data_IF_035903512735
#
_entry.id   IF_035903512735
#
_cell.length_a   1.000
_cell.length_b   1.000
_cell.length_c   1.000
_cell.angle_alpha   90.00
_cell.angle_beta   90.00
_cell.angle_gamma   90.00
#
_symmetry.space_group_name_H-M   'P 1'
#
loop_
_entity.id
_entity.type
_entity.pdbx_description
1 polymer ?
#
# COMPACT_ATOMS: atom_id res chain seq x y z
N UNK A 1 42.90 -28.28 31.87
CA UNK A 1 41.32 -28.74 32.17
C UNK A 1 40.44 -27.21 31.82
N UNK A 2 40.39 -25.99 32.19
CA UNK A 2 39.71 -24.95 32.58
C UNK A 2 39.87 -24.26 31.01
N UNK A 3 41.22 -23.96 30.24
CA UNK A 3 41.11 -23.49 28.68
C UNK A 3 40.31 -24.48 28.05
N UNK A 4 40.05 -25.94 27.95
CA UNK A 4 39.44 -26.42 27.37
C UNK A 4 38.23 -26.44 27.33
N UNK A 5 37.32 -26.34 28.76
CA UNK A 5 36.35 -26.41 28.60
C UNK A 5 35.48 -24.95 28.33
N UNK A 6 36.24 -23.95 28.63
CA UNK A 6 35.93 -22.76 27.90
C UNK A 6 35.82 -22.39 26.34
N UNK A 7 37.12 -23.19 25.44
CA UNK A 7 37.06 -23.26 24.08
C UNK A 7 35.51 -23.88 23.59
N UNK A 8 35.24 -25.39 24.19
CA UNK A 8 34.12 -25.86 24.12
C UNK A 8 32.91 -25.15 24.52
N UNK A 9 32.76 -24.25 25.32
CA UNK A 9 31.51 -23.33 25.66
C UNK A 9 31.44 -22.49 24.85
N UNK A 10 32.68 -21.97 24.06
CA UNK A 10 32.36 -21.09 23.19
C UNK A 10 32.20 -21.37 21.88
N UNK A 11 32.38 -22.27 20.97
CA UNK A 11 32.05 -23.28 20.32
C UNK A 11 30.53 -23.82 20.09
N UNK A 12 29.88 -24.25 21.81
CA UNK A 12 28.28 -24.37 21.21
C UNK A 12 27.74 -23.04 21.30
N UNK A 13 28.34 -21.79 22.49
CA UNK A 13 27.21 -20.82 21.65
C UNK A 13 27.22 -20.14 20.80
N UNK A 14 28.37 -20.54 19.98
CA UNK A 14 28.81 -19.78 18.25
C UNK A 14 27.66 -20.60 17.62
N UNK A 15 27.54 -21.99 17.45
CA UNK A 15 26.70 -22.80 17.09
C UNK A 15 25.22 -22.87 17.74
N UNK A 16 25.13 -22.47 18.74
CA UNK A 16 23.36 -22.08 18.93
C UNK A 16 23.54 -20.75 18.20
N UNK A 17 23.97 -19.85 18.18
CA UNK A 17 23.81 -17.93 17.48
C UNK A 17 23.87 -18.32 15.76
N UNK A 18 24.33 -19.28 15.46
CA UNK A 18 24.12 -19.91 14.21
C UNK A 18 22.86 -20.41 13.74
N UNK A 19 21.90 -21.17 14.74
CA UNK A 19 21.06 -21.52 14.61
C UNK A 19 19.76 -21.04 15.11
N UNK A 20 19.81 -20.48 16.10
CA UNK A 20 18.69 -18.72 16.33
C UNK A 20 19.62 -17.91 16.41
N UNK A 21 19.49 -17.17 15.30
CA UNK A 21 19.70 -15.75 14.72
C UNK A 21 18.33 -14.79 15.62
N UNK A 22 18.66 -14.22 16.77
CA UNK A 22 18.00 -13.54 17.48
C UNK A 22 17.30 -12.38 15.97
N UNK A 23 16.00 -13.09 15.95
CA UNK A 23 14.44 -12.62 15.55
C UNK A 23 14.51 -11.59 15.99
N UNK A 24 14.20 -10.98 17.10
CA UNK A 24 13.63 -9.60 17.98
C UNK A 24 14.55 -8.75 17.18
N UNK A 25 13.48 -7.69 16.47
CA UNK A 25 13.91 -6.37 16.19
C UNK A 25 14.94 -6.44 14.52
N UNK A 26 14.24 -6.54 13.64
CA UNK A 26 14.65 -6.38 12.29
C UNK A 26 15.12 -5.02 12.10
N UNK A 27 14.14 -3.62 12.56
CA UNK A 27 14.13 -2.79 12.48
C UNK A 27 13.67 -1.62 13.85
N UNK A 28 14.26 -0.81 13.67
CA UNK A 28 14.46 0.27 15.06
C UNK A 28 13.20 0.83 15.16
N UNK A 29 12.29 1.40 16.44
CA UNK A 29 10.96 2.53 16.39
C UNK A 29 11.93 3.34 15.25
N UNK A 30 12.61 4.67 15.35
CA UNK A 30 13.20 5.29 14.23
C UNK A 30 12.80 4.97 12.51
N UNK A 31 13.13 3.60 12.81
CA UNK A 31 12.93 3.25 11.04
C UNK A 31 11.10 3.25 10.98
N UNK A 32 10.81 2.50 11.64
CA UNK A 32 9.13 1.85 11.52
C UNK A 32 8.51 3.47 11.55
N UNK A 33 8.51 4.83 12.18
CA UNK A 33 8.33 5.57 12.02
C UNK A 33 8.50 6.60 10.58
N UNK A 34 9.65 6.72 10.40
CA UNK A 34 10.27 7.12 9.11
C UNK A 34 9.33 6.48 8.15
N UNK A 35 8.94 4.84 8.26
CA UNK A 35 8.33 4.24 7.33
C UNK A 35 7.20 4.42 7.17
N UNK A 36 6.72 4.74 8.40
CA UNK A 36 4.88 4.96 8.44
C UNK A 36 4.51 6.23 7.83
N UNK A 37 5.64 7.25 7.96
CA UNK A 37 5.72 8.61 7.79
C UNK A 37 5.59 8.57 5.73
N UNK A 38 6.44 8.03 5.79
CA UNK A 38 6.37 7.59 3.95
C UNK A 38 5.35 6.94 3.55
N UNK A 39 5.03 5.83 3.79
CA UNK A 39 3.67 5.22 3.33
C UNK A 39 2.49 6.39 3.39
N UNK A 40 2.10 6.89 4.89
CA UNK A 40 1.15 7.83 4.90
C UNK A 40 1.04 8.89 3.63
N UNK A 41 2.48 9.53 3.29
CA UNK A 41 2.12 10.91 2.19
C UNK A 41 2.07 9.99 1.21
N UNK A 42 2.24 8.75 0.92
CA UNK A 42 2.06 8.44 -0.35
C UNK A 42 0.90 7.43 -0.55
N UNK A 43 0.21 7.51 0.47
CA UNK A 43 -1.51 7.36 0.27
C UNK A 43 -2.07 8.47 0.08
N UNK A 44 -1.85 9.94 0.49
CA UNK A 44 -2.65 10.44 0.64
C UNK A 44 -2.45 11.38 -0.53
N UNK A 45 -1.34 11.39 -1.48
CA UNK A 45 -0.86 11.77 -2.67
C UNK A 45 -1.90 10.41 -3.42
N UNK A 46 -1.70 9.11 -3.51
CA UNK A 46 -2.93 8.49 -4.04
C UNK A 46 -4.42 8.69 -3.93
N UNK A 47 -4.72 8.88 -2.62
CA UNK A 47 -5.93 9.57 -2.62
C UNK A 47 -6.32 10.43 -3.35
N UNK A 48 -5.80 11.38 -3.32
CA UNK A 48 -6.20 12.92 -3.87
C UNK A 48 -5.88 12.72 -4.82
N UNK A 49 -5.08 11.75 -5.73
CA UNK A 49 -4.84 12.07 -7.55
C UNK A 49 -5.96 11.19 -8.06
N UNK A 50 -6.61 10.18 -6.75
CA UNK A 50 -7.60 9.27 -7.34
C UNK A 50 -8.98 10.02 -7.37
N UNK A 51 -9.18 10.75 -6.61
CA UNK A 51 -10.39 11.66 -5.84
C UNK A 51 -10.25 12.85 -7.14
N UNK A 52 -9.37 13.55 -7.70
CA UNK A 52 -9.36 14.51 -8.44
C UNK A 52 -9.34 14.02 -10.29
N UNK A 53 -8.95 12.88 -10.17
CA UNK A 53 -9.64 12.08 -11.63
C UNK A 53 -10.67 11.37 -11.59
N UNK A 54 -11.09 10.77 -11.14
CA UNK A 54 -12.08 10.13 -10.76
C UNK A 54 -13.67 11.38 -10.93
N UNK A 55 -13.06 12.20 -10.55
CA UNK A 55 -14.59 13.43 -10.37
C UNK A 55 -14.48 14.51 -11.61
N UNK A 56 -13.06 14.54 -12.36
CA UNK A 56 -13.11 15.52 -13.03
C UNK A 56 -14.39 15.09 -14.31
N UNK A 57 -14.80 16.97 -14.72
CA UNK A 57 -16.01 16.80 -16.06
C UNK A 57 -15.03 17.13 -16.92
N UNK A 58 -15.41 16.64 -18.45
CA UNK A 58 -15.64 17.17 -19.74
C UNK A 58 -15.70 18.49 -19.61
N UNK A 59 -14.07 19.39 -19.76
CA UNK A 59 -14.78 21.31 -20.04
C UNK A 59 -15.41 21.22 -21.35
N UNK A 60 -15.78 20.41 -22.39
CA UNK A 60 -16.40 20.80 -23.57
C UNK A 60 -17.47 19.47 -23.77
N UNK A 61 -19.08 19.93 -23.16
CA UNK A 61 -19.73 19.00 -22.94
C UNK A 61 -20.08 18.53 -24.59
N UNK A 62 -20.32 17.23 -24.64
CA UNK A 62 -20.47 16.21 -26.15
C UNK A 62 -19.33 16.04 -26.82
N UNK A 63 -17.91 16.37 -26.42
CA UNK A 63 -16.92 16.16 -26.79
C UNK A 63 -16.50 14.88 -26.89
N UNK A 64 -16.65 13.97 -27.32
CA UNK A 64 -16.52 12.32 -26.83
C UNK A 64 -14.70 12.01 -26.89
N UNK A 65 -13.90 12.83 -27.80
CA UNK A 65 -12.25 13.14 -27.09
C UNK A 65 -12.03 13.23 -25.92
N UNK A 66 -13.16 14.45 -25.31
CA UNK A 66 -12.91 14.86 -24.03
C UNK A 66 -13.38 13.71 -22.97
N UNK A 67 -14.19 13.14 -23.40
CA UNK A 67 -15.01 11.92 -22.18
C UNK A 67 -14.08 11.46 -22.17
N UNK A 68 -13.47 10.77 -23.58
CA UNK A 68 -12.59 9.30 -23.28
C UNK A 68 -11.42 9.94 -22.52
N UNK A 69 -10.87 10.88 -22.68
CA UNK A 69 -9.38 11.19 -21.91
C UNK A 69 -9.99 11.52 -20.62
N UNK A 70 -10.99 11.96 -19.71
CA UNK A 70 -11.21 12.16 -18.96
C UNK A 70 -11.55 10.54 -17.75
N UNK A 71 -12.20 10.05 -18.72
CA UNK A 71 -12.61 8.87 -18.53
C UNK A 71 -11.07 7.59 -18.46
N UNK A 72 -10.27 7.76 -19.49
CA UNK A 72 -9.25 6.88 -19.67
C UNK A 72 -8.20 8.06 -18.41
N UNK A 73 -8.04 9.16 -17.42
CA UNK A 73 -7.15 9.79 -16.64
C UNK A 73 -7.84 9.10 -15.27
N UNK A 74 -9.04 8.83 -14.96
CA UNK A 74 -9.75 8.06 -14.14
C UNK A 74 -9.59 6.90 -13.82
N UNK A 75 -9.48 5.97 -14.48
CA UNK A 75 -8.56 4.84 -14.89
C UNK A 75 -7.05 4.35 -14.48
N UNK A 76 -6.96 5.57 -15.23
CA UNK A 76 -5.04 5.33 -15.15
C UNK A 76 -4.72 6.24 -13.51
N UNK A 77 -5.49 6.45 -13.10
CA UNK A 77 -5.19 6.87 -11.24
C UNK A 77 -5.23 6.04 -10.35
N UNK A 78 -6.16 4.98 -10.70
CA UNK A 78 -6.95 3.67 -10.22
C UNK A 78 -5.86 3.09 -10.25
N UNK A 79 -5.36 2.52 -11.25
CA UNK A 79 -4.19 1.31 -11.57
C UNK A 79 -2.59 2.18 -10.93
N UNK A 80 -2.55 3.49 -11.61
CA UNK A 80 -1.09 3.44 -11.00
C UNK A 80 -0.75 4.09 -9.90
N UNK A 81 -1.90 4.59 -8.73
CA UNK A 81 -2.50 4.36 -7.63
C UNK A 81 -2.11 3.11 -6.79
N UNK A 82 -2.53 2.29 -7.16
CA UNK A 82 -2.59 1.10 -6.82
C UNK A 82 -0.76 0.31 -6.80
N UNK A 83 -0.55 0.46 -8.00
CA UNK A 83 0.88 -0.12 -8.27
C UNK A 83 1.69 1.00 -7.19
N UNK A 84 1.67 2.33 -7.30
CA UNK A 84 2.82 3.04 -6.76
C UNK A 84 2.56 2.92 -5.44
N UNK A 85 1.29 2.20 -4.55
CA UNK A 85 1.41 2.49 -3.03
C UNK A 85 1.84 0.49 -2.68
N UNK A 86 1.82 -0.53 -3.81
CA UNK A 86 2.30 -1.54 -4.01
C UNK A 86 4.23 -1.15 -4.26
N UNK A 87 4.58 -0.51 -4.50
CA UNK A 87 5.77 -0.18 -4.51
C UNK A 87 6.47 0.61 -3.56
N UNK A 88 5.54 1.40 -3.58
CA UNK A 88 5.99 2.21 -1.55
C UNK A 88 5.83 1.45 -0.41
N UNK A 89 5.03 -0.07 -0.41
CA UNK A 89 5.25 -0.94 1.16
C UNK A 89 6.16 -1.77 0.32
N UNK A 90 6.82 -2.19 -0.49
CA UNK A 90 7.89 -2.86 -1.19
C UNK A 90 9.71 -2.08 -0.39
N UNK A 91 9.06 -0.92 -0.82
CA UNK A 91 10.74 0.01 -0.58
C UNK A 91 10.90 0.33 1.03
N UNK A 92 9.67 0.13 1.84
CA UNK A 92 9.33 0.89 3.17
C UNK A 92 9.11 -0.69 4.04
N UNK A 93 9.95 -1.59 4.31
CA UNK A 93 9.43 -3.04 4.66
C UNK A 93 9.70 -2.65 6.38
N UNK A 94 10.25 -1.75 6.76
CA UNK A 94 9.62 -1.50 8.55
C UNK A 94 8.67 -0.49 8.65
N UNK A 95 7.80 -0.44 7.74
CA UNK A 95 6.35 -0.01 8.42
C UNK A 95 5.48 -0.87 9.12
N UNK A 96 4.86 -0.57 9.92
CA UNK A 96 3.63 -1.37 10.41
C UNK A 96 3.01 -2.22 9.89
N UNK A 97 2.42 -3.81 10.58
CA UNK A 97 1.92 -4.49 9.71
C UNK A 97 0.57 -4.49 9.46
N UNK A 98 0.02 -3.36 10.20
CA UNK A 98 -1.60 -3.33 10.50
C UNK A 98 -1.58 -1.79 9.12
N UNK A 99 -0.64 -1.29 9.42
CA UNK A 99 -0.50 0.28 8.03
C UNK A 99 -0.26 -0.72 6.55
N UNK A 100 0.64 -1.60 6.57
CA UNK A 100 0.80 -2.26 5.21
C UNK A 100 -0.12 -2.84 4.87
N UNK A 101 -0.98 -4.02 5.81
CA UNK A 101 -1.95 -4.46 5.42
C UNK A 101 -3.05 -3.37 4.69
N UNK A 102 -3.74 -2.13 5.55
CA UNK A 102 -3.91 -1.80 5.07
C UNK A 102 -4.16 -0.90 3.53
N UNK A 103 -2.94 -0.77 3.40
CA UNK A 103 -2.27 0.19 2.32
C UNK A 103 -2.52 -1.06 1.19
N UNK A 104 -1.83 -2.09 1.45
CA UNK A 104 -1.99 -3.18 0.76
C UNK A 104 -3.65 -3.48 -0.03
N UNK A 105 -4.44 -3.50 0.93
CA UNK A 105 -5.81 -4.03 0.73
C UNK A 105 -6.10 -2.64 -0.03
N UNK A 106 -6.07 -1.58 -0.26
CA UNK A 106 -6.77 -0.51 -0.57
C UNK A 106 -5.93 -0.50 -2.09
N UNK A 107 -4.51 -0.93 -2.54
CA UNK A 107 -3.89 -0.69 -3.68
C UNK A 107 -4.67 -1.68 -4.53
N UNK A 108 -4.67 -2.75 -3.88
CA UNK A 108 -5.54 -4.33 -4.81
C UNK A 108 -6.87 -3.85 -5.03
N UNK A 109 -7.53 -2.95 -4.35
CA UNK A 109 -9.07 -2.34 -4.59
C UNK A 109 -9.24 -1.44 -5.73
N UNK A 110 -7.56 -0.41 -5.71
CA UNK A 110 -7.98 0.33 -6.78
C UNK A 110 -7.75 -0.39 -8.08
N UNK A 111 -6.63 -1.24 -8.37
CA UNK A 111 -6.12 -1.86 -9.47
C UNK A 111 -7.41 -2.98 -9.75
N UNK A 112 -8.25 -3.57 -9.27
CA UNK A 112 -9.71 -4.21 -9.31
C UNK A 112 -10.72 -2.86 -9.87
N UNK A 113 -10.80 -2.40 -9.52
CA UNK A 113 -11.73 -1.16 -9.89
C UNK A 113 -11.17 -0.92 -11.43
N UNK A 114 -10.11 -0.33 -11.82
CA UNK A 114 -9.90 0.49 -12.66
C UNK A 114 -9.72 -1.31 -13.71
N UNK A 115 -9.14 -2.37 -13.34
CA UNK A 115 -9.33 -3.55 -14.19
C UNK A 115 -10.84 -3.45 -14.84
N UNK A 116 -12.02 -3.60 -13.81
CA UNK A 116 -13.63 -3.80 -14.33
C UNK A 116 -13.62 -2.62 -15.42
N UNK A 117 -13.20 -1.18 -14.71
CA UNK A 117 -13.53 -0.11 -15.87
C UNK A 117 -13.12 -0.49 -17.02
N UNK A 118 -11.90 -1.15 -17.27
CA UNK A 118 -11.48 -1.41 -19.05
C UNK A 118 -12.18 -2.39 -18.99
N UNK A 119 -12.36 -3.21 -18.45
CA UNK A 119 -13.39 -4.25 -19.26
C UNK A 119 -15.14 -3.97 -19.32
N UNK A 120 -15.45 -2.92 -19.27
CA UNK A 120 -16.38 -1.82 -19.81
C UNK A 120 -17.61 -2.31 -18.51
N UNK A 121 -17.04 -2.31 -17.38
CA UNK A 121 -18.34 -1.97 -16.36
C UNK A 121 -18.33 -0.70 -15.77
N UNK A 122 -19.90 0.10 -15.94
CA UNK A 122 -19.88 1.09 -14.92
C UNK A 122 -19.97 1.41 -13.76
N UNK A 123 -19.97 2.21 -13.13
CA UNK A 123 -20.02 3.26 -11.74
C UNK A 123 -21.05 1.79 -11.14
N UNK A 124 -22.36 1.59 -11.68
CA UNK A 124 -23.64 0.91 -11.01
C UNK A 124 -23.98 -0.29 -11.40
N UNK A 125 -22.50 -0.65 -11.83
CA UNK A 125 -22.53 -1.99 -11.98
C UNK A 125 -22.41 -2.74 -10.59
N UNK A 126 -23.21 -4.05 -10.65
CA UNK A 126 -23.64 -5.09 -9.22
C UNK A 126 -21.28 -5.16 -8.73
N UNK A 127 -20.95 -5.73 -9.89
CA UNK A 127 -19.38 -6.01 -9.55
C UNK A 127 -18.52 -4.68 -8.93
N UNK A 128 -19.08 -3.58 -9.30
CA UNK A 128 -18.09 -1.87 -9.09
C UNK A 128 -18.70 -1.79 -7.76
N UNK A 129 -19.86 -1.59 -7.07
CA UNK A 129 -20.57 -1.20 -5.80
C UNK A 129 -20.16 -1.49 -4.76
N UNK A 130 -19.08 -3.04 -4.89
CA UNK A 130 -18.63 -3.19 -3.24
C UNK A 130 -17.53 -2.89 -3.17
N UNK A 131 -16.63 -2.93 -4.24
CA UNK A 131 -15.34 -2.46 -4.62
C UNK A 131 -15.38 -0.95 -3.89
N UNK A 132 -16.15 -0.31 -4.46
CA UNK A 132 -16.06 1.63 -4.01
C UNK A 132 -16.92 1.64 -2.61
N UNK A 133 -17.09 0.78 -1.75
CA UNK A 133 -17.47 0.66 -0.94
C UNK A 133 -16.47 0.01 0.37
N UNK A 134 -15.78 -0.58 0.00
CA UNK A 134 -14.57 -1.27 0.17
C UNK A 134 -13.64 -0.08 0.30
N UNK A 135 -13.24 0.44 -1.00
CA UNK A 135 -11.97 1.80 -1.08
C UNK A 135 -12.72 2.71 0.06
N UNK A 136 -14.08 3.02 0.46
CA UNK A 136 -14.22 4.02 1.16
C UNK A 136 -14.10 3.76 2.74
N UNK A 137 -14.35 2.29 3.04
CA UNK A 137 -14.16 1.72 4.37
C UNK A 137 -12.39 1.90 4.51
N UNK A 138 -11.84 1.48 3.59
CA UNK A 138 -10.14 1.58 3.52
C UNK A 138 -9.86 2.88 3.64
N UNK A 139 -9.98 3.78 3.21
CA UNK A 139 -10.00 5.46 3.50
C UNK A 139 -9.99 5.57 4.77
N UNK A 140 -11.00 5.31 5.53
CA UNK A 140 -11.41 6.00 7.13
C UNK A 140 -10.29 5.20 7.85
N UNK A 141 -9.86 3.40 7.54
CA UNK A 141 -9.27 2.93 8.11
C UNK A 141 -7.65 3.49 8.07
N UNK A 142 -7.45 4.07 7.04
CA UNK A 142 -5.95 4.79 6.78
C UNK A 142 -5.98 6.24 7.05
N UNK A 143 -7.18 6.95 7.22
CA UNK A 143 -7.51 8.26 8.14
C UNK A 143 -6.66 8.28 9.30
N UNK A 144 -7.30 7.13 10.16
CA UNK A 144 -7.44 6.31 11.39
C UNK A 144 -5.85 6.73 11.99
N UNK A 145 -5.08 5.36 10.58
CA UNK A 145 -3.74 4.88 10.70
C UNK A 145 -2.72 5.94 10.42
N UNK A 146 -2.71 6.87 9.66
CA UNK A 146 -2.11 8.03 9.02
C UNK A 146 -2.01 9.44 10.23
N UNK A 147 -2.73 9.46 11.16
CA UNK A 147 -2.68 10.12 12.34
C UNK A 147 -1.24 10.50 12.23
N UNK A 148 -1.21 11.98 12.80
CA UNK A 148 -0.02 12.27 13.37
C UNK A 148 0.54 11.96 15.06
#
# INVERSE_FOLDING_TARGET
>A
MAALALAVLAIVLAVVGWFYPSTSHKFSGDQRDEAKGKICDAQAVVRQGTQFNTNLQNPVPGDLAGDLAVGTNARLSLFAGGAFLHQRLEANPAAPDDLSKAVGDMADTLEALSINYLAGHSPDDAVQQPLRDQLRGQIDVLDNLCQP
#
